data_IF_603267092124
#
_entry.id   IF_603267092124
#
_cell.length_a   1.000
_cell.length_b   1.000
_cell.length_c   1.000
_cell.angle_alpha   90.00
_cell.angle_beta   90.00
_cell.angle_gamma   90.00
#
_symmetry.space_group_name_H-M   'P 1'
#
loop_
_entity.id
_entity.type
_entity.pdbx_description
1 polymer ?
#
# COMPACT_ATOMS: atom_id res chain seq x y z
N UNK A 1 7.25 4.65 -15.78
CA UNK A 1 6.92 3.91 -14.78
C UNK A 1 5.55 3.94 -14.18
N UNK A 2 5.09 3.03 -14.04
CA UNK A 2 3.34 3.67 -13.16
C UNK A 2 3.58 3.72 -12.07
N UNK A 3 2.80 4.74 -10.94
CA UNK A 3 3.22 4.52 -9.67
C UNK A 3 1.85 3.61 -9.22
N UNK A 4 2.09 2.73 -8.70
CA UNK A 4 1.07 1.33 -7.88
C UNK A 4 1.45 1.06 -6.75
N UNK A 5 0.30 0.06 -6.51
CA UNK A 5 0.56 -0.49 -4.89
C UNK A 5 1.93 -0.61 -4.30
N UNK A 6 3.08 -0.98 -5.12
CA UNK A 6 4.38 -1.13 -4.64
C UNK A 6 4.98 -0.90 -5.95
N UNK A 7 6.59 -0.19 -5.79
CA UNK A 7 7.23 0.77 -6.10
C UNK A 7 8.24 -0.22 -6.72
N UNK A 8 8.57 -1.03 -7.86
CA UNK A 8 9.59 -1.34 -8.30
C UNK A 8 10.93 -0.49 -9.06
N UNK A 9 11.99 -0.97 -9.01
CA UNK A 9 13.40 0.09 -9.09
C UNK A 9 14.31 -0.89 -8.95
N UNK A 10 14.88 -0.27 -10.73
CA UNK A 10 16.25 -1.77 -11.01
C UNK A 10 17.49 -1.60 -9.96
N UNK A 11 17.56 -0.28 -9.53
CA UNK A 11 19.06 -0.41 -8.55
C UNK A 11 18.63 0.91 -7.69
N UNK A 12 19.74 0.47 -6.80
CA UNK A 12 19.28 1.92 -5.83
C UNK A 12 19.80 3.44 -6.20
N UNK A 13 20.58 3.23 -7.18
CA UNK A 13 20.96 4.58 -7.87
C UNK A 13 19.16 5.25 -8.42
N UNK A 14 18.41 4.72 -8.73
CA UNK A 14 17.20 5.29 -9.18
C UNK A 14 16.46 5.26 -8.10
N UNK A 15 16.64 5.29 -6.50
CA UNK A 15 15.85 5.62 -5.41
C UNK A 15 15.37 7.01 -5.29
N UNK A 16 16.89 8.31 -5.00
CA UNK A 16 16.24 9.41 -5.03
C UNK A 16 15.20 9.87 -5.74
N UNK A 17 15.69 9.72 -7.40
CA UNK A 17 15.07 10.41 -8.50
C UNK A 17 13.20 9.65 -8.34
N UNK A 18 13.26 8.31 -7.78
CA UNK A 18 12.07 7.94 -8.13
C UNK A 18 10.97 8.64 -7.04
N UNK A 19 12.01 8.74 -5.56
CA UNK A 19 11.32 9.10 -4.28
C UNK A 19 10.75 10.90 -4.28
N UNK A 20 11.67 11.57 -5.13
CA UNK A 20 11.66 12.86 -5.41
C UNK A 20 10.46 13.20 -6.31
N UNK A 21 10.37 12.34 -7.47
CA UNK A 21 9.06 12.53 -8.47
C UNK A 21 7.74 12.32 -7.84
N UNK A 22 7.90 11.11 -6.91
CA UNK A 22 6.70 10.81 -6.23
C UNK A 22 6.13 12.03 -5.28
N UNK A 23 7.21 12.65 -4.68
CA UNK A 23 6.89 13.91 -3.85
C UNK A 23 5.97 14.96 -4.58
N UNK A 24 7.29 15.49 -5.78
CA UNK A 24 6.76 16.16 -5.98
C UNK A 24 5.49 16.52 -6.99
N UNK A 25 4.77 14.66 -7.70
CA UNK A 25 3.63 14.77 -8.04
C UNK A 25 2.52 14.76 -7.05
N UNK A 26 2.59 14.36 -5.48
CA UNK A 26 1.66 14.71 -4.74
C UNK A 26 1.96 16.01 -3.53
N UNK A 27 2.64 16.57 -3.86
CA UNK A 27 2.72 18.12 -3.70
C UNK A 27 2.26 18.92 -4.65
N UNK A 28 2.22 19.14 -5.90
CA UNK A 28 1.34 19.23 -6.89
C UNK A 28 -0.42 18.60 -6.75
N UNK A 29 -0.52 17.74 -6.37
CA UNK A 29 -1.85 17.45 -6.47
C UNK A 29 -2.63 18.09 -5.09
N UNK A 30 -1.50 18.73 -3.72
CA UNK A 30 -2.35 19.15 -2.44
C UNK A 30 -2.37 17.93 -1.83
N UNK A 31 -1.79 16.96 -2.12
CA UNK A 31 -2.21 15.31 -0.95
C UNK A 31 -0.35 15.08 -0.44
N UNK A 32 -0.78 14.48 0.90
CA UNK A 32 0.27 14.08 1.79
C UNK A 32 0.50 12.44 1.14
N UNK A 33 2.29 12.61 0.66
CA UNK A 33 2.63 11.30 0.26
C UNK A 33 2.56 10.10 1.66
N UNK A 34 1.45 8.92 1.24
CA UNK A 34 1.42 8.19 2.33
C UNK A 34 2.55 7.18 2.62
N UNK A 35 2.90 6.40 3.22
CA UNK A 35 3.41 4.70 3.14
C UNK A 35 3.80 4.21 2.37
N UNK A 36 5.06 4.42 1.43
CA UNK A 36 4.92 3.55 0.17
C UNK A 36 6.31 2.37 0.34
N UNK A 37 5.75 1.50 -0.50
CA UNK A 37 6.84 0.37 -0.49
C UNK A 37 7.70 0.52 -1.88
N UNK A 38 8.53 0.09 -1.71
CA UNK A 38 9.47 -0.08 -2.86
C UNK A 38 10.77 -1.16 -2.89
N UNK A 39 10.47 -1.98 -3.99
CA UNK A 39 11.36 -2.75 -4.10
C UNK A 39 12.27 -2.87 -5.10
N UNK A 40 13.69 -3.60 -4.54
CA UNK A 40 15.03 -3.01 -5.65
C UNK A 40 15.40 -4.24 -5.74
N UNK A 41 15.40 -4.35 -7.21
CA UNK A 41 15.86 -5.27 -7.97
C UNK A 41 16.10 -5.95 -9.37
N UNK A 42 16.88 -6.36 -10.55
CA UNK A 42 17.05 -6.14 -11.81
C UNK A 42 15.63 -6.19 -12.70
N UNK A 43 14.75 -6.99 -11.67
CA UNK A 43 13.85 -7.66 -12.41
C UNK A 43 12.86 -8.55 -11.17
N UNK A 44 11.28 -8.92 -11.45
CA UNK A 44 10.57 -9.30 -10.04
C UNK A 44 11.09 -11.14 -9.95
N UNK A 45 11.93 -11.32 -10.73
CA UNK A 45 12.78 -12.61 -9.72
C UNK A 45 13.73 -12.68 -9.35
N UNK A 46 14.45 -10.91 -8.88
CA UNK A 46 15.80 -11.44 -8.65
C UNK A 46 15.71 -9.77 -7.44
N UNK A 47 14.87 -9.68 -6.77
CA UNK A 47 14.95 -8.78 -5.79
C UNK A 47 15.94 -8.69 -4.42
N UNK A 48 16.73 -7.49 -4.54
CA UNK A 48 17.48 -7.22 -3.26
C UNK A 48 17.34 -6.81 -2.43
N UNK A 49 16.48 -6.12 -2.41
CA UNK A 49 16.32 -5.13 -1.46
C UNK A 49 14.89 -4.98 -1.15
N UNK A 50 13.99 -4.66 -0.06
CA UNK A 50 12.55 -4.40 0.62
C UNK A 50 12.64 -3.28 1.52
N UNK A 51 11.99 -1.85 1.05
CA UNK A 51 11.91 -0.61 1.58
C UNK A 51 10.64 -0.41 1.74
N UNK A 52 10.48 -0.06 3.25
CA UNK A 52 8.87 1.26 3.09
C UNK A 52 9.67 2.56 4.04
N UNK A 53 8.97 3.49 2.31
CA UNK A 53 9.39 4.79 2.98
C UNK A 53 8.70 5.15 4.46
N UNK A 54 8.62 6.01 5.19
CA UNK A 54 7.79 7.05 5.61
C UNK A 54 8.32 8.38 5.97
N UNK A 55 7.99 9.38 5.46
CA UNK A 55 8.22 10.83 6.40
C UNK A 55 9.59 10.66 5.85
N UNK A 56 10.34 10.63 4.96
CA UNK A 56 12.42 10.30 4.85
C UNK A 56 12.53 9.35 4.82
N UNK A 57 12.17 8.34 6.27
CA UNK A 57 13.18 7.21 6.68
C UNK A 57 12.69 6.21 5.65
N UNK A 58 13.65 5.34 5.72
CA UNK A 58 13.56 4.34 5.15
C UNK A 58 13.86 3.21 6.11
N UNK A 59 12.69 1.88 6.36
CA UNK A 59 12.52 0.79 6.95
C UNK A 59 13.41 -0.54 6.08
N UNK A 60 14.20 -1.10 6.05
CA UNK A 60 14.58 -2.15 5.67
C UNK A 60 13.84 -3.25 6.59
N UNK A 61 13.25 -4.23 5.23
CA UNK A 61 12.52 -5.57 5.70
C UNK A 61 12.78 -6.57 4.49
N UNK A 62 12.85 -7.88 5.37
CA UNK A 62 13.36 -8.79 4.70
C UNK A 62 12.74 -9.70 3.22
N UNK A 63 11.40 -9.37 3.37
CA UNK A 63 10.40 -9.57 2.28
C UNK A 63 9.58 -9.19 1.63
N UNK A 64 9.38 -9.19 0.60
CA UNK A 64 7.72 -8.23 0.03
C UNK A 64 6.66 -8.38 1.09
N UNK A 65 6.14 -9.77 1.56
CA UNK A 65 5.16 -9.85 2.62
C UNK A 65 5.56 -9.10 3.78
N UNK A 66 6.77 -8.88 4.67
CA UNK A 66 6.47 -8.35 5.69
C UNK A 66 6.72 -6.73 5.40
N UNK A 67 6.76 -6.54 4.36
CA UNK A 67 7.02 -4.73 3.41
C UNK A 67 5.54 -4.84 3.31
N UNK A 68 4.73 -5.16 3.22
CA UNK A 68 2.76 -5.24 2.52
C UNK A 68 2.59 -4.80 4.10
N UNK A 69 2.80 -5.84 5.31
CA UNK A 69 1.99 -5.83 6.51
C UNK A 69 2.67 -4.82 7.38
N UNK A 70 3.88 -4.90 7.07
CA UNK A 70 4.54 -3.66 8.11
C UNK A 70 3.93 -2.23 7.41
N UNK A 71 3.71 -2.19 6.50
CA UNK A 71 3.06 -0.52 5.63
C UNK A 71 1.89 -0.70 6.24
N UNK A 72 0.82 -1.64 5.83
CA UNK A 72 -0.19 -2.06 6.38
C UNK A 72 -0.33 -1.57 7.65
N UNK A 73 0.13 -1.71 8.74
CA UNK A 73 0.37 -1.69 10.29
C UNK A 73 0.87 -0.22 10.69
N UNK A 74 1.70 0.48 9.94
CA UNK A 74 2.04 2.23 9.83
C UNK A 74 1.04 2.75 9.70
N UNK A 75 0.43 2.61 8.59
CA UNK A 75 -0.75 2.89 7.88
C UNK A 75 -1.75 3.03 8.83
N UNK A 76 -2.36 1.94 9.47
CA UNK A 76 -3.60 1.60 10.03
C UNK A 76 -3.23 2.77 11.65
N UNK A 77 -1.67 2.19 12.43
CA UNK A 77 -1.21 2.99 13.99
C UNK A 77 -1.13 4.16 13.95
N UNK A 78 -1.22 5.14 12.35
CA UNK A 78 -0.62 6.33 12.37
C UNK A 78 -2.22 6.95 12.18
N UNK A 79 -3.03 6.33 12.14
CA UNK A 79 -4.40 6.07 11.30
C UNK A 79 -4.38 7.51 10.01
N UNK A 80 -3.75 7.28 8.89
CA UNK A 80 -3.24 7.81 8.09
C UNK A 80 -4.62 7.27 7.10
N UNK A 81 -4.28 8.17 5.65
CA UNK A 81 -5.05 7.49 4.03
C UNK A 81 -4.62 6.54 3.50
N UNK A 82 -4.87 5.48 3.00
CA UNK A 82 -4.17 4.60 1.87
C UNK A 82 -3.54 5.19 0.28
N UNK A 83 -2.59 5.40 -0.10
CA UNK A 83 -2.13 5.73 -1.05
C UNK A 83 -3.17 5.26 -1.97
N UNK A 84 -3.33 6.70 -2.94
CA UNK A 84 -4.81 6.86 -3.73
C UNK A 84 -4.69 6.03 -4.78
N UNK A 85 -3.31 5.75 -5.65
CA UNK A 85 -3.09 4.63 -6.60
C UNK A 85 -3.47 3.41 -6.74
N UNK A 86 -3.68 3.36 -5.60
CA UNK A 86 -3.59 1.84 -5.15
C UNK A 86 -4.65 1.55 -3.70
N UNK A 87 -5.35 2.20 -3.84
CA UNK A 87 -7.17 2.02 -2.71
C UNK A 87 -7.57 0.85 -2.94
N UNK A 88 -7.86 0.58 -3.72
CA UNK A 88 -8.64 -1.06 -3.69
C UNK A 88 -8.09 -2.10 -3.76
N UNK A 89 -6.80 -2.25 -3.50
CA UNK A 89 -6.13 -3.10 -3.07
C UNK A 89 -5.67 -3.23 -1.43
N UNK A 90 -5.33 -1.88 -1.30
CA UNK A 90 -5.62 -2.13 0.29
C UNK A 90 -6.78 -2.17 0.79
N UNK A 91 -7.89 -1.92 0.25
CA UNK A 91 -8.95 -2.30 0.78
C UNK A 91 -9.38 -3.78 0.64
N UNK A 92 -8.47 -4.30 -0.13
CA UNK A 92 -8.99 -6.11 -0.97
C UNK A 92 -7.88 -6.51 0.72
N UNK A 93 -6.92 -5.78 0.96
CA UNK A 93 -6.04 -6.57 2.17
C UNK A 93 -6.94 -6.32 3.63
N UNK A 94 -6.98 -5.24 3.93
CA UNK A 94 -7.83 -4.75 4.55
C UNK A 94 -9.07 -5.90 5.33
N UNK A 95 -10.19 -5.61 3.93
CA UNK A 95 -11.44 -6.42 4.33
C UNK A 95 -11.00 -8.12 4.33
N UNK A 96 -10.05 -8.40 2.79
CA UNK A 96 -9.66 -9.85 2.72
C UNK A 96 -9.02 -10.40 3.78
N UNK A 97 -7.99 -10.13 4.40
CA UNK A 97 -7.02 -10.62 4.91
C UNK A 97 -7.04 -10.31 6.59
N UNK A 98 -7.09 -9.13 6.53
CA UNK A 98 -7.23 -8.70 8.30
C UNK A 98 -8.47 -8.90 8.61
N UNK A 99 -9.47 -8.54 7.85
CA UNK A 99 -11.08 -8.92 8.23
C UNK A 99 -11.31 -7.37 9.43
N UNK A 100 -10.65 -5.91 8.78
CA UNK A 100 -11.13 -5.11 9.46
C UNK A 100 -11.89 -4.47 8.75
N UNK A 101 -12.89 -3.75 9.65
CA UNK A 101 -13.84 -2.75 9.03
C UNK A 101 -13.75 -1.22 9.47
N UNK A 102 -14.14 -0.10 9.23
CA UNK A 102 -13.97 1.34 9.56
C UNK A 102 -14.86 1.73 9.13
N UNK A 103 -15.22 3.12 9.99
CA UNK A 103 -15.82 3.80 9.80
C UNK A 103 -15.47 4.17 8.38
N UNK A 104 -14.46 4.31 7.64
CA UNK A 104 -14.22 5.16 6.63
C UNK A 104 -13.66 4.67 5.67
N UNK A 105 -14.49 3.39 5.83
CA UNK A 105 -14.08 2.25 4.58
C UNK A 105 -14.90 2.93 3.16
N UNK A 106 -14.14 2.78 2.19
CA UNK A 106 -14.63 3.02 0.43
C UNK A 106 -15.21 1.50 -0.06
N UNK A 107 -16.25 1.67 -0.39
CA UNK A 107 -16.72 -0.13 -1.42
C UNK A 107 -15.87 -0.02 -2.59
N UNK A 108 -16.12 -1.02 -2.88
CA UNK A 108 -15.56 -0.69 -4.35
C UNK A 108 -16.42 -2.09 -4.91
N UNK A 109 -16.80 -2.19 -6.15
CA UNK A 109 -17.33 -2.89 -6.72
C UNK A 109 -16.58 -3.91 -7.03
N UNK A 110 -16.06 -4.06 -7.58
CA UNK A 110 -14.35 -4.99 -7.97
C UNK A 110 -13.64 -6.07 -7.17
N UNK A 111 -13.80 -5.26 -5.70
CA UNK A 111 -13.09 -5.91 -4.58
C UNK A 111 -14.48 -6.41 -4.04
N UNK A 112 -15.63 -6.08 -3.74
CA UNK A 112 -17.00 -7.17 -3.31
C UNK A 112 -16.70 -8.33 -3.96
N UNK A 113 -16.79 -8.09 -5.59
CA UNK A 113 -16.90 -9.49 -6.76
C UNK A 113 -15.94 -10.07 -6.03
N UNK A 114 -14.32 -9.82 -6.37
CA UNK A 114 -13.12 -10.56 -5.98
C UNK A 114 -13.29 -11.24 -4.61
N UNK A 115 -13.57 -10.71 -3.49
CA UNK A 115 -13.75 -11.41 -1.96
C UNK A 115 -14.84 -12.35 -2.39
N UNK A 116 -16.43 -12.19 -2.92
CA UNK A 116 -17.29 -13.15 -3.13
C UNK A 116 -16.64 -14.11 -3.88
N UNK A 117 -15.72 -14.47 -5.30
CA UNK A 117 -15.62 -14.85 -5.73
C UNK A 117 -14.32 -16.40 -5.09
N UNK A 118 -13.68 -15.08 -3.69
CA UNK A 118 -12.88 -16.01 -3.46
C UNK A 118 -13.44 -16.53 -1.87
N UNK A 119 -14.60 -16.73 -1.78
CA UNK A 119 -15.61 -17.34 -1.09
C UNK A 119 -15.16 -16.66 0.20
N UNK A 120 -14.74 -15.44 0.88
CA UNK A 120 -14.51 -14.38 2.15
C UNK A 120 -16.00 -13.81 1.64
N UNK A 121 -16.51 -13.91 3.30
CA UNK A 121 -17.94 -13.56 3.62
C UNK A 121 -17.04 -12.36 4.51
N UNK A 122 -17.39 -10.81 4.28
CA UNK A 122 -17.31 -9.51 5.20
C UNK A 122 -18.11 -9.71 5.69
N UNK A 123 -18.77 -10.57 7.17
CA UNK A 123 -19.46 -9.86 8.41
C UNK A 123 -20.06 -8.99 8.81
N UNK A 124 -20.45 -7.79 7.86
CA UNK A 124 -21.19 -6.67 8.41
C UNK A 124 -21.53 -6.87 9.62
N UNK A 125 -20.47 -5.46 10.20
CA UNK A 125 -20.68 -5.50 11.96
C UNK A 125 -21.97 -4.80 11.74
N UNK A 126 -23.14 -5.15 12.51
CA UNK A 126 -24.12 -4.34 12.60
C UNK A 126 -23.68 -3.31 13.75
N UNK A 127 -23.22 -2.36 13.49
CA UNK A 127 -23.35 -0.92 13.85
C UNK A 127 -24.85 -0.72 14.11
N UNK A 128 -25.31 -1.15 14.90
CA UNK A 128 -26.32 -0.25 15.61
C UNK A 128 -26.31 1.56 15.92
N UNK A 129 -27.09 1.75 15.57
CA UNK A 129 -27.63 3.13 15.35
C UNK A 129 -27.05 4.34 15.92
#
# INVERSE_FOLDING_TARGET
MKDGFITHIKSHTELQDTVSRRKEKYSKLGVTLQPLIIIVGPNCNEISQYFILVDDTYYVLNSILTAVDCCFIIIHALNLQYPYESLPVWTLIQKGFYKIETLWDTEYVCINALLSDLGIIIESSQHNK
#
